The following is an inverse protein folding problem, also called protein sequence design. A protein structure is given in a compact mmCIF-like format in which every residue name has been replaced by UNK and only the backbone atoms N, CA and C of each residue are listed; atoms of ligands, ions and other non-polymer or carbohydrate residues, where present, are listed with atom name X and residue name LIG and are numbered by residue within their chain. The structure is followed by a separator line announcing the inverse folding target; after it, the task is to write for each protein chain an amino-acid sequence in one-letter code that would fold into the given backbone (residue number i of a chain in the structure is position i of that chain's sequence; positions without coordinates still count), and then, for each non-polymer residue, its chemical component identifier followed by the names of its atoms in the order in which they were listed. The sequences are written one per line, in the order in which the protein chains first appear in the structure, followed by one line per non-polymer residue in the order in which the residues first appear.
data_IF_043664225600
#
_entry.id   IF_043664225600
#
_cell.length_a   1.000
_cell.length_b   1.000
_cell.length_c   1.000
_cell.angle_alpha   90.00
_cell.angle_beta   90.00
_cell.angle_gamma   90.00
#
_symmetry.space_group_name_H-M   'P 1'
#
loop_
_entity.id
_entity.type
_entity.pdbx_description
1 polymer ?
#
# COMPACT_ATOMS: atom_id res chain seq x y z
N UNK A 1 -6.15 8.35 -28.14
CA UNK A 1 -5.82 7.86 -28.34
C UNK A 1 -5.67 7.01 -27.80
N UNK A 2 -4.78 6.73 -27.87
CA UNK A 2 -4.02 6.04 -27.80
C UNK A 2 -3.65 5.73 -26.88
N UNK A 3 -2.98 6.53 -25.97
CA UNK A 3 -1.96 6.12 -24.79
C UNK A 3 -2.79 4.57 -24.09
N UNK A 4 -4.47 5.39 -24.00
CA UNK A 4 -4.85 4.25 -23.69
C UNK A 4 -4.59 2.75 -24.22
N UNK A 5 -5.02 2.88 -25.64
CA UNK A 5 -4.84 1.08 -26.23
C UNK A 5 -3.21 1.05 -26.07
N UNK A 6 -2.27 1.75 -26.17
CA UNK A 6 -1.23 0.81 -26.17
C UNK A 6 -1.25 0.56 -24.44
N UNK A 7 -1.45 1.27 -23.85
CA UNK A 7 -1.60 0.67 -22.40
C UNK A 7 -2.16 -1.21 -21.91
N UNK A 8 -3.71 -1.14 -22.77
CA UNK A 8 -4.05 -2.23 -23.00
C UNK A 8 -3.49 -3.72 -23.31
N UNK A 9 -2.86 -3.02 -24.62
CA UNK A 9 -1.98 -3.69 -25.70
C UNK A 9 -0.60 -4.52 -25.16
N UNK A 10 0.24 -3.50 -24.22
CA UNK A 10 0.95 -3.78 -23.38
C UNK A 10 0.90 -4.53 -22.25
N UNK A 11 -0.50 -4.95 -21.88
CA UNK A 11 -0.77 -5.55 -20.62
C UNK A 11 -1.06 -6.81 -20.50
N UNK A 12 -1.14 -7.38 -22.14
CA UNK A 12 -1.93 -8.53 -22.26
C UNK A 12 -1.01 -9.55 -22.28
N UNK A 13 0.66 -9.78 -21.46
CA UNK A 13 0.87 -10.91 -21.09
C UNK A 13 0.96 -10.49 -19.30
N UNK A 14 0.77 -9.27 -18.90
CA UNK A 14 0.34 -8.98 -17.35
C UNK A 14 -1.17 -9.06 -16.76
N UNK A 15 -1.68 -9.68 -16.07
CA UNK A 15 -2.90 -9.53 -15.69
C UNK A 15 -2.60 -8.49 -14.65
N UNK A 16 -3.38 -7.42 -15.12
CA UNK A 16 -3.68 -5.96 -14.35
C UNK A 16 -5.10 -5.71 -13.90
N UNK A 17 -4.79 -6.04 -12.60
CA UNK A 17 -6.61 -5.42 -12.43
C UNK A 17 -6.32 -4.42 -11.43
N UNK A 18 -6.97 -3.14 -12.21
CA UNK A 18 -7.30 -1.71 -11.19
C UNK A 18 -8.56 -1.82 -11.46
N UNK A 19 -9.35 -1.97 -10.18
CA UNK A 19 -10.35 -1.82 -9.77
C UNK A 19 -10.79 -0.24 -9.24
N UNK A 20 -11.77 0.46 -9.74
CA UNK A 20 -12.55 1.70 -9.22
C UNK A 20 -13.05 1.37 -7.41
N UNK A 21 -12.14 2.27 -6.52
CA UNK A 21 -12.35 2.41 -5.77
C UNK A 21 -13.87 2.52 -4.95
N UNK A 22 -15.02 1.96 -4.66
CA UNK A 22 -16.26 2.76 -4.47
C UNK A 22 -16.55 3.19 -2.84
N UNK A 23 -15.41 2.74 -1.78
CA UNK A 23 -15.87 3.32 -0.63
C UNK A 23 -15.49 4.63 -0.34
N UNK A 24 -16.54 5.34 -0.01
CA UNK A 24 -15.93 6.84 -0.40
C UNK A 24 -14.20 6.74 1.51
N UNK A 25 -14.70 6.46 2.04
CA UNK A 25 -14.05 6.48 3.18
C UNK A 25 -12.27 5.84 2.56
N UNK A 26 -12.56 4.43 1.48
CA UNK A 26 -10.97 4.55 1.60
C UNK A 26 -10.76 5.11 -0.08
N UNK A 27 -11.49 6.22 -0.73
CA UNK A 27 -10.92 7.18 -1.72
C UNK A 27 -10.61 8.16 -0.79
N UNK A 28 -11.02 8.36 0.26
CA UNK A 28 -10.74 9.47 1.09
C UNK A 28 -9.26 9.38 1.66
N UNK A 29 -8.88 8.27 2.48
CA UNK A 29 -7.71 7.98 2.63
C UNK A 29 -6.76 7.88 1.51
N UNK A 30 -7.28 7.17 0.63
CA UNK A 30 -5.93 6.82 -0.73
C UNK A 30 -5.52 8.59 -0.80
N UNK A 31 -6.95 9.70 -1.05
CA UNK A 31 -6.47 10.77 -1.57
C UNK A 31 -5.77 11.61 -0.37
N UNK A 32 -6.28 11.49 1.04
CA UNK A 32 -5.55 11.80 1.96
C UNK A 32 -3.96 11.34 2.03
N UNK A 33 -3.39 10.14 1.68
CA UNK A 33 -2.52 9.45 1.59
C UNK A 33 -1.31 10.50 0.66
N UNK A 34 -2.19 10.56 -0.43
CA UNK A 34 -1.13 10.66 -1.70
C UNK A 34 -0.86 12.50 -1.44
N UNK A 35 -1.69 12.99 -0.86
CA UNK A 35 -1.56 14.18 -0.37
C UNK A 35 -0.31 15.01 0.52
N UNK A 36 -0.24 13.84 1.23
CA UNK A 36 0.97 13.60 2.60
C UNK A 36 2.24 13.08 2.08
N UNK A 37 3.99 13.98 1.51
CA UNK A 37 4.65 13.42 1.19
C UNK A 37 5.59 12.40 1.79
N UNK A 38 5.47 12.24 3.21
CA UNK A 38 6.12 11.34 3.56
C UNK A 38 5.10 9.90 4.02
N UNK A 39 4.00 10.35 4.01
CA UNK A 39 3.86 9.21 3.90
C UNK A 39 3.53 8.03 2.35
N UNK A 40 3.65 9.41 1.24
CA UNK A 40 4.02 8.77 -0.35
C UNK A 40 4.99 7.90 -0.19
N UNK A 41 6.18 8.56 0.80
CA UNK A 41 7.56 7.95 0.65
C UNK A 41 7.56 6.30 1.62
N UNK A 42 6.57 6.54 2.55
CA UNK A 42 6.71 4.98 3.21
C UNK A 42 5.77 4.12 2.37
N UNK A 43 4.82 4.54 1.65
CA UNK A 43 4.48 3.75 0.88
C UNK A 43 5.07 3.10 -0.16
N UNK A 44 5.88 3.95 -0.89
CA UNK A 44 7.23 3.38 -1.58
C UNK A 44 7.77 2.33 -1.07
N UNK A 45 8.47 2.91 -0.39
CA UNK A 45 9.27 1.77 0.80
C UNK A 45 9.19 0.51 0.90
N UNK A 46 7.76 0.69 0.86
CA UNK A 46 7.08 -1.14 1.05
C UNK A 46 6.19 -1.49 0.14
N UNK A 47 6.33 -1.22 -0.80
CA UNK A 47 5.51 -1.44 -2.38
C UNK A 47 5.87 -3.31 -2.91
N UNK A 48 7.18 -3.01 -2.53
CA UNK A 48 7.50 -4.14 -3.11
C UNK A 48 8.38 -5.21 -2.19
N UNK A 49 8.52 -4.76 -1.54
CA UNK A 49 9.12 -5.57 0.37
C UNK A 49 8.88 -5.19 0.85
N UNK A 50 8.03 -5.66 1.82
CA UNK A 50 8.10 -5.72 2.94
C UNK A 50 9.17 -5.48 4.15
N UNK A 51 8.94 -4.49 4.78
CA UNK A 51 9.81 -3.52 5.83
C UNK A 51 9.32 -3.01 7.20
N UNK A 52 10.08 -3.09 8.10
CA UNK A 52 10.05 -2.50 9.38
C UNK A 52 10.42 -0.84 9.44
N UNK A 53 9.36 -0.55 10.91
CA UNK A 53 9.58 1.37 10.99
C UNK A 53 11.28 1.38 10.99
N UNK A 54 12.24 1.09 11.49
CA UNK A 54 13.39 1.45 11.46
C UNK A 54 14.02 1.31 10.03
N UNK A 55 13.83 0.29 8.82
CA UNK A 55 14.24 0.32 7.56
C UNK A 55 13.74 1.38 6.49
N UNK A 56 12.32 1.62 7.02
CA UNK A 56 11.54 2.86 6.29
C UNK A 56 12.17 4.11 7.16
N UNK A 57 12.68 4.25 8.11
CA UNK A 57 13.05 5.76 8.98
C UNK A 57 13.93 5.77 8.39
N UNK A 58 15.28 4.61 8.32
CA UNK A 58 16.80 4.87 7.92
C UNK A 58 17.01 5.38 6.06
N UNK A 59 15.59 4.71 5.38
CA UNK A 59 15.91 5.18 3.77
C UNK A 59 15.22 6.31 3.43
N UNK A 60 14.60 6.53 4.29
CA UNK A 60 13.78 7.99 3.63
C UNK A 60 14.13 9.11 4.68
N UNK A 61 14.46 9.34 5.89
CA UNK A 61 15.30 10.18 6.63
C UNK A 61 14.18 11.07 6.59
N UNK A 62 12.56 9.94 7.62
CA UNK A 62 11.95 10.39 8.35
C UNK A 62 11.92 10.00 9.97
N UNK A 63 11.81 11.06 10.84
CA UNK A 63 11.51 10.85 11.93
C UNK A 63 11.07 9.91 12.21
N UNK A 64 11.41 9.34 13.73
CA UNK A 64 11.20 7.39 13.73
C UNK A 64 9.80 7.88 14.57
N UNK A 65 9.37 8.99 15.05
CA UNK A 65 7.75 8.95 15.55
C UNK A 65 6.75 9.33 14.21
N UNK A 66 7.20 10.20 13.81
CA UNK A 66 6.84 10.19 12.73
C UNK A 66 6.14 8.99 11.80
N UNK A 67 7.13 8.49 11.45
CA UNK A 67 6.96 7.17 10.42
C UNK A 67 6.32 6.24 11.27
N UNK A 68 6.46 6.05 12.45
CA UNK A 68 5.70 4.90 13.30
C UNK A 68 4.23 5.23 13.27
N UNK A 69 3.98 6.60 13.39
CA UNK A 69 2.50 7.13 13.69
C UNK A 69 2.05 7.48 12.25
N UNK A 70 2.34 7.83 11.17
CA UNK A 70 2.18 7.91 9.64
C UNK A 70 1.92 6.17 9.45
N UNK A 71 2.40 5.48 9.47
CA UNK A 71 2.55 3.42 9.12
C UNK A 71 1.27 3.47 10.41
N UNK A 72 1.04 3.33 11.13
CA UNK A 72 0.16 3.08 11.97
C UNK A 72 -1.25 3.66 11.52
N UNK A 73 -1.15 4.95 10.63
CA UNK A 73 -2.59 5.45 10.31
C UNK A 73 -2.68 4.68 8.97
N UNK A 74 -1.71 4.23 8.16
CA UNK A 74 -1.88 3.57 6.49
C UNK A 74 -2.35 2.13 7.21
N UNK A 75 -1.89 1.52 8.53
CA UNK A 75 -2.54 -0.05 8.67
C UNK A 75 -4.36 0.22 8.93
N UNK A 76 -4.05 1.27 9.66
CA UNK A 76 -5.80 1.29 10.48
C UNK A 76 -6.58 1.88 8.97
N UNK A 77 -6.44 2.45 8.37
CA UNK A 77 -6.84 2.61 7.05
C UNK A 77 -7.05 1.64 5.95
N UNK A 78 -6.05 0.48 6.16
CA UNK A 78 -6.30 -0.81 5.67
C UNK A 78 -5.46 -0.58 4.45
N UNK A 79 -4.40 0.51 3.76
CA UNK A 79 -3.63 0.43 3.15
C UNK A 79 -1.98 -0.20 3.02
N UNK A 80 -1.71 -0.03 3.95
CA UNK A 80 -0.72 -1.11 4.64
C UNK A 80 -0.85 -2.64 5.39
N UNK A 81 -0.44 -3.51 5.56
CA UNK A 81 -0.37 -4.90 6.11
C UNK A 81 0.66 -5.24 6.92
N UNK A 82 0.32 -6.00 8.00
CA UNK A 82 1.73 -6.17 9.03
C UNK A 82 1.47 -7.76 7.98
N UNK A 83 3.42 -7.88 7.32
CA UNK A 83 3.61 -8.97 6.16
C UNK A 83 4.00 -10.21 7.14
N UNK A 84 4.58 -9.76 8.04
CA UNK A 84 5.46 -10.81 9.64
C UNK A 84 5.81 -10.01 10.48
N UNK A 85 5.95 -10.72 11.41
CA UNK A 85 6.66 -10.36 12.76
C UNK A 85 7.82 -11.20 12.42
N UNK A 86 8.94 -10.25 13.06
CA UNK A 86 10.32 -10.73 13.37
C UNK A 86 10.19 -10.85 15.58
N UNK A 87 10.88 -12.01 15.41
CA UNK A 87 11.32 -11.85 16.87
C UNK A 87 12.64 -11.97 16.70
N UNK A 88 13.69 -11.20 17.54
CA UNK A 88 14.97 -11.38 17.63
C UNK A 88 15.05 -12.23 18.91
N UNK A 89 16.66 -13.09 18.61
CA UNK A 89 17.05 -13.97 19.49
C UNK A 89 17.22 -13.08 21.23
N UNK A 90 17.27 -12.00 21.04
CA UNK A 90 16.73 -11.13 22.48
C UNK A 90 15.31 -11.46 22.93
N UNK A 91 14.20 -11.43 22.11
CA UNK A 91 13.34 -11.51 22.34
C UNK A 91 12.17 -10.24 22.32
N UNK A 92 13.02 -9.24 21.02
CA UNK A 92 12.33 -8.33 20.64
C UNK A 92 11.17 -8.26 20.16
N UNK A 93 10.19 -7.77 19.47
CA UNK A 93 9.39 -8.24 18.39
C UNK A 93 9.41 -6.88 17.40
N UNK A 94 8.89 -7.35 15.94
CA UNK A 94 8.87 -5.85 15.15
C UNK A 94 8.15 -6.35 14.17
N UNK A 95 7.21 -5.58 13.44
CA UNK A 95 6.75 -5.70 12.57
C UNK A 95 7.27 -5.53 11.29
N UNK A 96 6.51 -6.33 9.92
CA UNK A 96 7.39 -6.04 8.65
C UNK A 96 5.76 -5.39 7.91
N UNK A 97 5.97 -4.48 7.62
CA UNK A 97 4.78 -4.23 7.04
C UNK A 97 5.04 -4.29 5.09
N UNK A 98 3.88 -4.15 4.51
CA UNK A 98 3.97 -4.10 2.92
C UNK A 98 2.63 -3.42 2.64
N UNK A 99 2.40 -2.81 1.34
CA UNK A 99 1.35 -1.91 0.97
C UNK A 99 0.47 -3.28 0.44
N UNK A 100 -0.97 -2.75 0.38
CA UNK A 100 -1.95 -3.08 -0.31
C UNK A 100 -2.25 -3.25 -1.70
N UNK A 101 -1.54 -1.69 -1.59
CA UNK A 101 -2.01 -1.33 -3.18
C UNK A 101 -0.96 -1.08 -3.78
N UNK A 102 -0.17 -1.26 -5.24
CA UNK A 102 0.68 -1.52 -6.42
C UNK A 102 0.33 -0.15 -6.64
N UNK A 103 -0.78 0.42 -7.46
CA UNK A 103 -0.61 1.84 -8.15
C UNK A 103 -2.12 2.55 -7.94
N UNK A 104 -2.39 3.59 -8.17
CA UNK A 104 -2.97 4.57 -7.53
C UNK A 104 -3.42 5.72 -8.99
N UNK A 105 -4.55 5.72 -9.65
CA UNK A 105 -5.05 6.20 -10.91
C UNK A 105 -5.77 7.50 -9.79
N UNK A 106 -5.24 8.25 -9.70
CA UNK A 106 -6.65 9.68 -9.74
C UNK A 106 -7.04 10.25 -10.51
N UNK A 107 -8.31 10.68 -11.07
CA UNK A 107 -8.72 11.13 -12.36
C UNK A 107 -9.65 12.18 -11.82
N UNK A 108 -10.04 13.70 -12.23
CA UNK A 108 -10.94 14.37 -11.65
C UNK A 108 -11.40 15.01 -13.13
N UNK A 109 -12.95 14.23 -12.57
CA UNK A 109 -13.77 15.13 -14.46
C UNK A 109 -15.07 15.26 -14.06
N UNK A 110 -15.37 16.05 -14.55
CA UNK A 110 -17.12 16.69 -14.30
C UNK A 110 -17.73 16.51 -12.83
N UNK A 111 -16.75 17.22 -12.22
CA UNK A 111 -17.18 17.45 -10.92
C UNK A 111 -17.11 16.11 -9.93
N UNK A 112 -16.48 15.13 -10.55
CA UNK A 112 -16.44 14.00 -9.51
C UNK A 112 -14.35 13.67 -9.63
N UNK A 113 -14.33 12.86 -8.51
CA UNK A 113 -13.33 12.38 -8.39
C UNK A 113 -13.88 11.09 -8.45
N UNK A 114 -12.73 10.20 -9.33
CA UNK A 114 -12.44 9.17 -9.54
C UNK A 114 -11.10 8.13 -8.98
N UNK A 115 -10.97 7.33 -8.20
CA UNK A 115 -10.08 6.77 -8.08
C UNK A 115 -9.74 5.35 -8.17
N UNK A 116 -8.80 4.50 -9.00
CA UNK A 116 -8.64 3.37 -9.26
C UNK A 116 -7.26 2.84 -8.94
N UNK A 117 -7.23 1.77 -8.47
CA UNK A 117 -6.24 0.78 -7.32
C UNK A 117 -6.33 -0.43 -8.06
N UNK A 118 -4.52 -0.94 -7.99
CA UNK A 118 -4.25 -1.92 -8.19
C UNK A 118 -4.12 -2.55 -7.14
N UNK A 119 -4.75 -3.65 -6.97
CA UNK A 119 -4.07 -4.20 -5.22
C UNK A 119 -3.06 -5.28 -5.41
N UNK A 120 -2.40 -5.51 -4.39
CA UNK A 120 -1.07 -6.19 -4.36
C UNK A 120 -2.09 -7.65 -3.99
N UNK A 121 -2.09 -8.56 -5.14
CA UNK A 121 -2.96 -9.44 -4.48
C UNK A 121 -1.76 -10.83 -4.24
N UNK A 122 -0.79 -10.36 -4.26
CA UNK A 122 0.46 -11.68 -3.93
C UNK A 122 0.30 -11.55 -2.17
N UNK A 123 0.12 -10.48 -1.88
CA UNK A 123 0.49 -10.11 -0.39
C UNK A 123 -0.59 -10.19 0.38
N UNK A 124 -1.81 -9.87 -0.04
CA UNK A 124 -3.03 -10.42 0.39
C UNK A 124 -3.64 -11.47 0.59
N UNK A 125 -3.25 -12.49 -0.34
CA UNK A 125 -3.82 -13.54 -0.37
C UNK A 125 -2.57 -14.50 0.65
N UNK A 126 -1.56 -14.28 0.35
CA UNK A 126 -0.33 -14.31 1.72
C UNK A 126 -1.37 -14.24 3.07
N UNK A 127 -1.68 -13.15 3.47
CA UNK A 127 -1.88 -13.11 4.47
C UNK A 127 -3.39 -13.74 4.79
N UNK A 128 -4.37 -13.94 4.29
CA UNK A 128 -5.21 -14.44 4.60
C UNK A 128 -5.33 -15.76 5.00
N UNK A 129 -4.11 -16.40 3.55
CA UNK A 129 -3.87 -17.70 3.58
C UNK A 129 -3.74 -18.07 5.04
N UNK A 130 -2.20 -17.24 5.53
CA UNK A 130 -2.01 -17.25 7.20
C UNK A 130 -3.08 -17.04 8.01
N UNK A 131 -3.86 -16.55 8.29
CA UNK A 131 -5.20 -16.25 8.70
C UNK A 131 -5.83 -17.03 8.79
N UNK A 132 -6.33 -18.53 7.62
CA UNK A 132 -7.21 -19.08 7.88
C UNK A 132 -6.32 -20.50 8.41
N UNK A 133 -5.04 -20.81 8.01
CA UNK A 133 -4.47 -21.07 8.70
C UNK A 133 -4.37 -21.45 10.67
N UNK A 134 -4.70 -20.40 10.77
CA UNK A 134 -4.28 -20.41 12.58
C UNK A 134 -5.92 -21.14 12.84
N UNK A 135 -6.97 -21.24 11.96
CA UNK A 135 -8.06 -21.97 12.48
C UNK A 135 -8.01 -23.50 12.43
#
# INVERSE_FOLDING_TARGET
MDSRTSTEYNNKTQTVFAVAVQSQSAKKAILAALADEEITKILDSVMYHSKSIVDITSENNIPHTTCYRKTKWLLNEGLVIVDKIIITPEGKKFSLYHSVLKSINVKYESNNVIVEAEQNFDIIKKTMARFYSLE
#
